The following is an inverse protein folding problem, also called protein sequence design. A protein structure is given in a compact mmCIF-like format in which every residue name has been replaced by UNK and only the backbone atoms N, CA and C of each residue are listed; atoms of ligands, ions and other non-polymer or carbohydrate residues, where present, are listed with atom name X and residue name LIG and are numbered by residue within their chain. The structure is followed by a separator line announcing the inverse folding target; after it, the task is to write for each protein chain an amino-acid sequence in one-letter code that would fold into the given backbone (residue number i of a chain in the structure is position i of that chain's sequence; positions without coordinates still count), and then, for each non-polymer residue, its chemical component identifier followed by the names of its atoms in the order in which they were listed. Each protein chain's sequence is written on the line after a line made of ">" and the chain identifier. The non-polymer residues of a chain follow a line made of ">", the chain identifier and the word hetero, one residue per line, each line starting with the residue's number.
data_IF_068869438013
#
_entry.id   IF_068869438013
#
_cell.length_a   1.000
_cell.length_b   1.000
_cell.length_c   1.000
_cell.angle_alpha   90.00
_cell.angle_beta   90.00
_cell.angle_gamma   90.00
#
_symmetry.space_group_name_H-M   'P 1'
#
loop_
_entity.id
_entity.type
_entity.pdbx_description
1 polymer ?
#
# COMPACT_ATOMS: atom_id res chain seq x y z
N UNK A 1 -7.12 54.44 -46.71
CA UNK A 1 -6.82 53.08 -47.81
C UNK A 1 -5.91 52.18 -47.17
N UNK A 2 -7.02 51.52 -47.11
CA UNK A 2 -7.36 49.66 -47.00
C UNK A 2 -6.55 49.14 -48.09
N UNK A 3 -5.20 48.91 -47.54
CA UNK A 3 -4.68 47.86 -48.68
C UNK A 3 -5.36 46.18 -48.72
N UNK A 4 -5.35 46.08 -49.79
CA UNK A 4 -6.00 43.95 -49.61
C UNK A 4 -4.59 43.23 -50.13
N UNK A 5 -4.07 42.47 -49.31
CA UNK A 5 -3.17 41.21 -49.46
C UNK A 5 -3.65 40.19 -50.10
N UNK A 6 -3.71 39.94 -51.34
CA UNK A 6 -3.81 39.02 -52.30
C UNK A 6 -3.35 37.93 -51.76
N UNK A 7 -3.34 36.99 -50.95
CA UNK A 7 -2.74 35.72 -50.93
C UNK A 7 -3.26 34.31 -52.13
N UNK A 8 -2.11 34.57 -53.12
CA UNK A 8 -2.77 33.04 -53.80
C UNK A 8 -2.11 31.93 -52.96
N UNK A 9 -2.37 30.88 -53.35
CA UNK A 9 -2.55 29.89 -52.80
C UNK A 9 -2.18 28.74 -54.23
N UNK A 10 -0.46 28.73 -55.02
CA UNK A 10 -0.72 27.59 -55.40
C UNK A 10 -0.78 25.98 -55.04
N UNK A 11 -1.72 25.61 -54.91
CA UNK A 11 -1.40 23.67 -55.02
C UNK A 11 -0.56 23.52 -56.05
N UNK A 12 0.27 21.67 -55.53
CA UNK A 12 0.63 21.24 -56.04
C UNK A 12 1.58 20.42 -56.02
N UNK A 13 2.21 19.50 -55.37
CA UNK A 13 3.23 18.25 -55.65
C UNK A 13 3.39 17.58 -54.69
N UNK A 14 2.23 16.28 -55.44
CA UNK A 14 1.55 15.21 -54.44
C UNK A 14 3.33 14.57 -55.17
N UNK A 15 4.32 14.05 -53.92
CA UNK A 15 5.39 13.18 -54.47
C UNK A 15 4.60 11.91 -53.76
N UNK A 16 5.01 11.15 -55.06
CA UNK A 16 4.28 9.64 -54.67
C UNK A 16 5.72 9.18 -54.30
N UNK A 17 5.85 8.46 -53.16
CA UNK A 17 6.88 8.23 -52.43
C UNK A 17 6.51 6.46 -52.41
N UNK A 18 6.80 6.29 -53.60
CA UNK A 18 7.04 4.86 -54.07
C UNK A 18 7.61 3.84 -52.61
N UNK A 19 7.12 3.43 -51.47
CA UNK A 19 7.73 2.57 -50.47
C UNK A 19 7.90 0.86 -51.32
N UNK A 20 9.23 0.39 -51.52
CA UNK A 20 9.29 -0.91 -51.61
C UNK A 20 9.32 -1.51 -50.35
N UNK A 21 7.99 -2.25 -49.99
CA UNK A 21 8.37 -3.11 -48.78
C UNK A 21 9.06 -4.29 -49.24
N UNK A 22 10.21 -4.52 -48.85
CA UNK A 22 10.60 -6.14 -48.84
C UNK A 22 9.53 -6.67 -47.96
N UNK A 23 9.74 -8.50 -48.56
CA UNK A 23 8.81 -9.24 -47.70
C UNK A 23 9.73 -9.26 -46.86
N UNK A 24 8.99 -9.33 -45.71
CA UNK A 24 8.99 -9.61 -44.01
C UNK A 24 9.30 -11.10 -43.68
N UNK A 25 10.61 -11.93 -44.02
CA UNK A 25 10.84 -12.57 -43.51
C UNK A 25 10.38 -13.06 -42.22
N UNK A 26 9.82 -13.84 -41.70
CA UNK A 26 9.07 -14.02 -40.44
C UNK A 26 10.18 -14.38 -39.72
N UNK A 27 11.30 -13.95 -39.06
CA UNK A 27 12.02 -13.27 -38.29
C UNK A 27 10.98 -13.07 -36.51
N UNK A 28 11.08 -14.42 -36.06
CA UNK A 28 10.38 -14.10 -34.35
C UNK A 28 10.88 -12.88 -33.97
N UNK A 29 10.17 -12.04 -33.69
CA UNK A 29 9.94 -10.49 -32.84
C UNK A 29 10.03 -10.33 -32.07
N UNK A 30 10.61 -12.14 -31.05
CA UNK A 30 11.21 -12.05 -29.45
C UNK A 30 12.60 -11.31 -29.66
N UNK A 31 12.64 -10.27 -29.29
CA UNK A 31 13.96 -9.34 -28.33
C UNK A 31 14.96 -10.23 -27.89
N UNK A 32 14.17 -11.23 -27.55
CA UNK A 32 15.23 -12.36 -26.67
C UNK A 32 16.68 -13.38 -27.78
N UNK A 33 15.84 -13.32 -29.30
CA UNK A 33 16.45 -14.08 -29.79
C UNK A 33 17.54 -12.99 -30.86
N UNK A 34 16.64 -11.47 -30.84
CA UNK A 34 17.78 -10.33 -31.80
C UNK A 34 18.63 -10.10 -31.14
N UNK A 35 18.52 -10.26 -29.69
CA UNK A 35 19.84 -9.92 -28.57
C UNK A 35 20.90 -11.18 -28.47
N UNK A 36 20.19 -12.41 -27.88
CA UNK A 36 21.25 -13.15 -28.55
C UNK A 36 22.04 -13.79 -30.21
N UNK A 37 21.35 -13.12 -30.63
CA UNK A 37 22.12 -13.08 -32.41
C UNK A 37 23.48 -11.79 -32.08
N UNK A 38 23.31 -10.81 -31.56
CA UNK A 38 23.90 -9.88 -31.32
C UNK A 38 24.60 -10.04 -30.27
N UNK A 39 25.00 -10.61 -29.27
CA UNK A 39 25.64 -11.57 -27.99
C UNK A 39 27.12 -12.15 -29.32
N UNK A 40 26.08 -13.57 -30.12
CA UNK A 40 27.10 -14.24 -30.77
C UNK A 40 28.39 -13.51 -31.49
N UNK A 41 28.13 -12.66 -31.84
CA UNK A 41 29.26 -11.28 -32.32
C UNK A 41 30.19 -10.36 -31.64
N UNK A 42 29.76 -10.75 -30.33
CA UNK A 42 30.78 -9.48 -29.40
C UNK A 42 31.87 -10.42 -29.08
N UNK A 43 33.03 -9.67 -28.49
CA UNK A 43 34.55 -10.53 -28.56
C UNK A 43 34.12 -10.96 -26.86
N UNK A 44 34.88 -12.67 -26.67
CA UNK A 44 34.31 -13.17 -25.20
C UNK A 44 34.54 -12.62 -23.85
N UNK A 45 35.20 -11.11 -24.06
CA UNK A 45 34.76 -10.41 -22.96
C UNK A 45 33.43 -9.71 -22.64
N UNK A 46 33.55 -9.05 -23.74
CA UNK A 46 31.84 -8.52 -23.81
C UNK A 46 30.74 -9.61 -23.78
N UNK A 47 30.94 -10.72 -24.35
CA UNK A 47 30.18 -12.11 -24.16
C UNK A 47 29.69 -12.14 -22.54
N UNK A 48 31.04 -12.61 -21.61
CA UNK A 48 30.51 -12.49 -20.28
C UNK A 48 29.93 -11.77 -19.73
N UNK A 49 29.97 -10.36 -19.99
CA UNK A 49 29.57 -9.20 -19.93
C UNK A 49 27.80 -9.16 -20.29
N UNK A 50 27.30 -9.12 -21.40
CA UNK A 50 26.11 -9.33 -21.74
C UNK A 50 25.37 -10.73 -20.97
N UNK A 51 26.00 -11.60 -20.66
CA UNK A 51 25.54 -12.89 -19.74
C UNK A 51 25.13 -12.60 -19.13
N UNK A 52 25.71 -11.94 -17.76
CA UNK A 52 25.92 -11.70 -16.48
C UNK A 52 24.69 -10.72 -16.65
N UNK A 53 24.36 -10.01 -17.43
CA UNK A 53 23.44 -8.95 -17.23
C UNK A 53 22.00 -9.48 -17.19
N UNK A 54 21.62 -10.38 -18.71
CA UNK A 54 20.65 -11.19 -18.24
C UNK A 54 20.21 -12.18 -17.26
N UNK A 55 21.18 -12.74 -16.31
CA UNK A 55 20.95 -13.25 -14.89
C UNK A 55 20.14 -12.54 -14.35
N UNK A 56 20.50 -11.03 -14.31
CA UNK A 56 19.77 -9.98 -13.52
C UNK A 56 18.91 -9.49 -14.17
N UNK A 57 18.34 -9.45 -15.12
CA UNK A 57 17.28 -8.67 -16.06
C UNK A 57 17.21 -7.16 -16.10
N UNK A 58 18.86 -6.92 -16.28
CA UNK A 58 19.42 -5.76 -16.76
C UNK A 58 18.63 -4.98 -17.75
N UNK A 59 17.74 -3.76 -18.40
CA UNK A 59 17.55 -3.21 -19.56
C UNK A 59 18.48 -3.40 -20.25
N UNK A 60 17.91 -3.45 -21.67
CA UNK A 60 19.64 -3.74 -22.70
C UNK A 60 19.89 -2.23 -22.95
N UNK A 61 19.36 -1.34 -22.78
CA UNK A 61 19.97 0.41 -22.84
C UNK A 61 21.30 0.52 -21.86
N UNK A 62 21.33 -0.30 -21.19
CA UNK A 62 22.73 -0.24 -19.92
C UNK A 62 23.66 -0.90 -20.70
N UNK A 63 23.79 -1.38 -22.03
CA UNK A 63 24.85 -2.02 -22.28
C UNK A 63 25.48 -1.59 -23.70
N UNK A 64 24.23 -1.05 -25.06
CA UNK A 64 24.25 -0.81 -26.08
C UNK A 64 24.93 0.97 -26.14
N UNK A 65 25.88 1.36 -26.94
CA UNK A 65 25.63 3.09 -27.38
C UNK A 65 24.03 3.48 -27.69
N UNK A 66 23.76 4.67 -26.69
CA UNK A 66 22.85 5.33 -27.52
C UNK A 66 23.09 5.87 -28.67
N UNK A 67 22.32 5.45 -29.93
CA UNK A 67 22.76 5.96 -30.97
C UNK A 67 23.41 7.70 -31.03
N UNK A 68 24.35 8.41 -30.97
CA UNK A 68 24.84 9.38 -31.31
C UNK A 68 25.82 9.69 -30.24
N UNK A 69 25.67 8.71 -29.16
CA UNK A 69 27.20 9.15 -27.96
C UNK A 69 28.19 8.14 -28.35
N UNK A 70 28.95 9.40 -28.25
CA UNK A 70 30.06 9.20 -28.27
C UNK A 70 30.58 7.64 -27.65
N UNK A 71 32.09 7.19 -28.03
CA UNK A 71 32.82 5.62 -27.75
C UNK A 71 33.03 6.16 -26.20
N UNK A 72 33.62 7.37 -25.76
CA UNK A 72 34.23 7.58 -24.23
C UNK A 72 33.00 7.56 -23.55
N UNK A 73 32.26 8.18 -23.94
CA UNK A 73 30.74 9.03 -23.20
C UNK A 73 30.10 6.97 -22.88
N UNK A 74 29.69 6.09 -24.08
CA UNK A 74 29.22 4.93 -23.80
C UNK A 74 30.19 4.17 -22.46
N UNK A 75 31.69 4.03 -22.69
CA UNK A 75 32.47 3.26 -22.04
C UNK A 75 32.25 3.80 -20.38
N UNK A 76 32.39 5.83 -20.02
CA UNK A 76 32.00 6.00 -19.16
C UNK A 76 30.50 5.42 -18.33
N UNK A 77 29.63 5.77 -19.01
CA UNK A 77 28.30 5.13 -18.41
C UNK A 77 28.07 3.77 -18.58
N UNK A 78 28.77 2.89 -19.12
CA UNK A 78 29.01 1.26 -18.84
C UNK A 78 29.93 0.86 -17.50
N UNK A 79 30.91 1.89 -17.14
CA UNK A 79 31.70 1.72 -16.39
C UNK A 79 31.03 1.76 -14.86
N UNK A 80 30.14 3.47 -14.67
CA UNK A 80 29.10 3.60 -14.17
C UNK A 80 28.07 2.08 -13.75
N UNK A 81 27.52 1.69 -14.76
CA UNK A 81 26.67 1.01 -14.79
C UNK A 81 27.03 -0.34 -14.03
N UNK A 82 28.32 -0.94 -14.80
CA UNK A 82 29.09 -1.69 -14.02
C UNK A 82 29.61 -1.66 -12.25
N UNK A 83 29.38 -0.54 -11.87
CA UNK A 83 29.77 -0.59 -10.28
C UNK A 83 28.46 -0.63 -10.04
N UNK A 84 27.42 -0.58 -10.37
CA UNK A 84 26.07 -0.21 -9.57
C UNK A 84 25.64 -1.59 -9.31
N UNK A 85 26.23 -2.22 -10.98
CA UNK A 85 25.46 -3.84 -10.51
C UNK A 85 26.12 -4.74 -9.72
N UNK A 86 27.18 -4.41 -9.28
CA UNK A 86 28.03 -4.73 -8.59
C UNK A 86 27.81 -4.58 -6.92
N UNK A 87 27.39 -3.32 -7.02
CA UNK A 87 26.54 -3.13 -5.63
C UNK A 87 25.21 -3.57 -5.39
N UNK A 88 24.58 -4.10 -6.56
CA UNK A 88 23.15 -4.71 -6.39
C UNK A 88 23.59 -6.12 -6.01
N UNK A 89 24.35 -6.60 -6.75
CA UNK A 89 25.06 -7.92 -6.55
C UNK A 89 25.63 -8.03 -5.10
N UNK A 90 26.11 -7.26 -4.70
CA UNK A 90 27.00 -7.51 -2.69
C UNK A 90 25.73 -7.78 -2.59
N UNK A 91 24.91 -6.50 -2.55
CA UNK A 91 23.38 -6.32 -1.64
C UNK A 91 22.50 -7.31 -1.77
N UNK A 92 22.22 -8.04 -2.48
CA UNK A 92 21.40 -9.01 -2.91
C UNK A 92 22.24 -10.22 -1.72
N UNK A 93 23.57 -10.70 -1.85
CA UNK A 93 24.53 -11.33 -1.58
C UNK A 93 23.99 -10.88 0.01
N UNK A 94 24.34 -9.77 0.57
CA UNK A 94 24.34 -9.40 2.33
C UNK A 94 22.62 -9.74 2.38
N UNK A 95 21.86 -9.57 1.74
CA UNK A 95 20.39 -9.82 2.01
C UNK A 95 20.15 -11.81 2.22
N UNK A 96 20.95 -12.37 1.35
CA UNK A 96 20.72 -14.12 1.24
C UNK A 96 22.08 -14.27 2.02
N UNK A 97 23.07 -13.94 3.25
CA UNK A 97 23.86 -14.49 3.87
C UNK A 97 23.17 -14.83 4.67
N UNK A 98 23.94 -15.83 5.69
CA UNK A 98 23.30 -16.58 6.83
C UNK A 98 23.29 -15.45 7.83
N UNK A 99 23.24 -15.61 9.03
CA UNK A 99 23.56 -15.22 10.27
C UNK A 99 25.26 -15.54 10.10
N UNK A 100 25.38 -16.46 10.52
CA UNK A 100 26.97 -16.95 10.20
C UNK A 100 28.08 -16.39 9.64
N UNK A 101 27.73 -16.47 8.38
CA UNK A 101 28.01 -15.95 7.01
C UNK A 101 28.34 -14.05 7.42
N UNK A 102 27.32 -14.08 8.05
CA UNK A 102 27.30 -12.38 7.84
C UNK A 102 28.37 -11.49 9.33
N UNK A 103 28.27 -12.54 10.47
CA UNK A 103 29.29 -12.49 11.53
C UNK A 103 30.47 -12.67 11.30
N UNK A 104 30.86 -14.13 10.14
CA UNK A 104 32.13 -13.93 9.40
C UNK A 104 32.80 -12.90 8.78
N UNK A 105 31.84 -12.34 7.87
CA UNK A 105 32.24 -11.70 6.86
C UNK A 105 32.49 -10.19 7.46
N UNK A 106 31.95 -9.48 8.85
CA UNK A 106 32.04 -8.65 9.61
C UNK A 106 33.63 -9.05 10.49
N UNK A 107 33.74 -9.88 11.21
CA UNK A 107 35.32 -10.62 11.71
C UNK A 107 36.02 -9.88 10.57
N UNK A 108 35.82 -10.74 9.69
CA UNK A 108 37.00 -10.10 8.42
C UNK A 108 37.29 -8.64 8.17
N UNK A 109 36.08 -8.26 7.69
CA UNK A 109 36.18 -6.70 7.21
C UNK A 109 36.81 -6.11 8.63
N UNK A 110 36.46 -6.53 9.87
CA UNK A 110 37.27 -5.31 11.37
C UNK A 110 38.70 -6.13 11.04
N UNK A 111 39.25 -7.56 10.98
CA UNK A 111 40.31 -7.82 10.88
C UNK A 111 40.97 -6.97 9.81
N UNK A 112 40.36 -6.58 8.72
CA UNK A 112 40.93 -5.95 7.26
C UNK A 112 41.67 -4.61 7.63
N UNK A 113 40.35 -4.10 8.39
CA UNK A 113 40.90 -2.83 8.92
C UNK A 113 41.43 -2.42 9.61
N UNK A 114 41.96 -3.39 10.94
CA UNK A 114 42.69 -3.33 12.00
C UNK A 114 44.39 -3.18 10.81
N UNK A 115 44.29 -4.34 10.31
CA UNK A 115 45.83 -4.71 9.58
C UNK A 115 45.80 -3.04 8.96
N UNK A 116 44.84 -2.37 7.96
CA UNK A 116 45.56 -1.37 7.30
C UNK A 116 45.56 -0.23 8.02
N UNK A 117 44.92 -0.17 9.18
CA UNK A 117 44.81 1.03 10.63
C UNK A 117 46.80 0.37 10.90
N UNK A 118 47.05 -0.20 11.38
CA UNK A 118 48.60 -0.75 11.83
C UNK A 118 49.76 -0.30 10.30
N UNK A 119 49.03 -0.17 9.34
CA UNK A 119 49.98 -0.06 8.18
C UNK A 119 50.07 1.95 7.85
N UNK A 120 48.73 2.37 8.03
CA UNK A 120 48.43 3.64 7.70
C UNK A 120 50.36 4.58 8.31
N UNK A 121 50.18 5.52 7.53
CA UNK A 121 51.19 6.74 8.11
C UNK A 121 50.55 7.76 8.84
N UNK A 122 51.46 8.69 9.88
CA UNK A 122 50.59 9.08 10.77
C UNK A 122 49.69 10.49 10.02
N UNK A 123 50.36 10.76 8.92
CA UNK A 123 49.83 11.69 7.95
C UNK A 123 48.61 11.18 7.38
N UNK A 124 48.00 10.09 7.63
CA UNK A 124 46.89 9.27 6.95
C UNK A 124 46.10 9.17 7.89
N UNK A 125 46.59 8.94 9.28
CA UNK A 125 45.99 8.49 10.77
C UNK A 125 45.40 9.91 10.86
N UNK A 126 46.17 11.48 11.12
CA UNK A 126 45.43 12.60 10.98
C UNK A 126 44.39 12.90 10.20
N UNK A 127 44.28 12.87 9.11
CA UNK A 127 43.71 12.80 8.18
C UNK A 127 42.49 12.39 7.97
N UNK A 128 42.36 11.03 8.64
CA UNK A 128 41.11 10.04 9.28
C UNK A 128 40.39 10.77 10.38
N UNK A 129 41.15 11.07 11.29
CA UNK A 129 40.66 11.08 12.97
C UNK A 129 39.86 12.76 12.73
N UNK A 130 40.54 13.64 12.01
CA UNK A 130 40.11 14.57 11.84
C UNK A 130 39.00 14.66 11.12
N UNK A 131 38.73 13.51 10.02
CA UNK A 131 37.48 13.82 9.73
C UNK A 131 36.39 13.27 10.36
N UNK A 132 36.88 12.13 10.98
CA UNK A 132 35.92 11.75 12.28
C UNK A 132 35.17 12.67 13.19
N UNK A 133 36.18 13.28 13.74
CA UNK A 133 35.83 14.30 14.27
C UNK A 133 34.72 15.09 13.88
N UNK A 134 34.85 15.91 12.79
CA UNK A 134 34.15 16.75 11.98
C UNK A 134 32.95 16.01 11.80
N UNK A 135 32.57 15.02 11.16
CA UNK A 135 31.55 14.34 10.91
C UNK A 135 30.71 14.41 12.31
N UNK A 136 31.31 13.88 13.45
CA UNK A 136 30.84 13.55 15.16
C UNK A 136 30.32 15.32 15.38
N UNK A 137 31.45 15.87 15.21
CA UNK A 137 30.59 17.47 15.79
C UNK A 137 29.35 17.52 14.99
N UNK A 138 29.60 17.30 13.58
CA UNK A 138 28.28 17.85 12.47
C UNK A 138 26.88 17.19 12.81
N UNK A 139 26.97 15.60 13.19
CA UNK A 139 26.24 15.34 13.73
C UNK A 139 25.58 15.41 15.05
N UNK A 140 26.57 15.88 16.09
CA UNK A 140 25.98 16.29 17.07
C UNK A 140 25.36 17.73 16.96
N UNK A 141 25.67 18.93 16.33
CA UNK A 141 25.17 19.71 15.93
C UNK A 141 23.88 19.75 15.73
N UNK A 142 23.63 18.91 14.62
CA UNK A 142 22.57 18.51 14.09
C UNK A 142 21.22 17.88 14.94
N UNK A 143 21.63 17.11 16.00
CA UNK A 143 21.22 16.97 16.76
C UNK A 143 20.40 17.56 18.13
N UNK A 144 21.43 18.67 18.27
CA UNK A 144 21.30 19.99 19.15
C UNK A 144 20.36 21.09 18.53
N UNK A 145 20.42 21.11 16.80
CA UNK A 145 19.21 21.95 16.49
C UNK A 145 18.16 21.14 16.64
N UNK A 146 17.76 19.59 16.08
CA UNK A 146 16.62 18.95 16.54
C UNK A 146 15.75 19.42 18.10
N UNK A 147 16.76 19.49 18.72
CA UNK A 147 16.63 19.36 20.28
C UNK A 147 15.97 21.31 20.81
N UNK A 148 16.89 22.17 19.68
CA UNK A 148 16.44 23.36 19.84
C UNK A 148 14.92 23.83 19.63
N UNK A 149 14.86 22.98 18.10
CA UNK A 149 13.58 23.13 17.82
C UNK A 149 12.28 22.27 18.58
N UNK A 150 12.92 21.22 19.16
CA UNK A 150 11.72 20.63 19.92
C UNK A 150 11.85 21.47 21.25
N UNK A 151 12.24 22.58 22.03
CA UNK A 151 12.02 23.22 22.63
C UNK A 151 11.17 24.81 22.27
N UNK A 152 11.54 24.81 21.16
CA UNK A 152 11.17 26.43 20.34
C UNK A 152 9.84 26.05 20.58
N UNK A 153 9.30 24.65 20.06
CA UNK A 153 7.64 24.43 19.79
C UNK A 153 7.21 23.87 20.96
N UNK A 154 8.13 23.63 22.11
CA UNK A 154 7.13 23.45 23.53
C UNK A 154 7.03 24.86 24.23
N UNK A 155 7.96 26.18 23.98
CA UNK A 155 7.86 27.47 24.44
C UNK A 155 6.89 28.25 23.41
N UNK A 156 6.35 27.83 21.99
CA UNK A 156 5.58 28.08 21.28
C UNK A 156 4.22 28.46 22.04
N UNK A 157 3.55 30.25 21.74
CA UNK A 157 2.48 30.73 21.87
C UNK A 157 1.42 29.79 21.06
N UNK A 158 0.11 29.23 21.74
CA UNK A 158 -0.90 28.64 21.11
C UNK A 158 -1.21 29.41 19.22
N UNK A 159 -1.36 30.88 19.58
CA UNK A 159 -1.62 31.12 18.84
C UNK A 159 -0.15 31.29 17.51
N UNK A 160 0.81 31.04 17.63
CA UNK A 160 2.08 30.28 17.17
C UNK A 160 1.98 29.32 16.78
N UNK A 161 1.44 28.04 17.80
CA UNK A 161 1.33 26.71 17.20
C UNK A 161 0.21 27.25 16.31
N UNK A 162 -0.67 27.15 15.99
CA UNK A 162 -2.12 27.36 15.32
C UNK A 162 -1.82 27.60 13.97
N UNK A 163 -0.71 29.16 14.05
CA UNK A 163 -0.33 29.64 12.42
C UNK A 163 0.55 28.64 12.08
N UNK A 164 1.35 27.71 12.99
CA UNK A 164 2.07 27.15 12.30
C UNK A 164 1.71 25.54 11.66
N UNK A 165 0.52 24.98 12.54
CA UNK A 165 0.03 24.05 12.03
C UNK A 165 -1.09 24.32 10.68
N UNK A 166 -1.66 25.41 10.68
CA UNK A 166 -2.45 25.56 9.30
C UNK A 166 -1.50 26.05 7.88
N UNK A 167 -0.66 26.63 8.72
CA UNK A 167 0.80 26.86 7.36
C UNK A 167 1.37 25.53 7.11
N UNK A 168 1.29 24.43 7.89
CA UNK A 168 1.12 23.03 7.15
C UNK A 168 0.02 22.51 6.90
N UNK A 169 -1.18 22.51 7.32
CA UNK A 169 -2.26 21.94 6.40
C UNK A 169 -2.54 22.48 5.26
N UNK A 170 -2.32 23.81 4.77
CA UNK A 170 -2.42 24.49 3.72
C UNK A 170 -1.05 23.86 2.44
N UNK A 171 0.43 23.63 3.05
CA UNK A 171 1.44 23.22 2.28
C UNK A 171 0.80 21.55 1.67
N UNK A 172 0.11 20.91 2.66
CA UNK A 172 -0.27 19.44 2.63
C UNK A 172 -1.59 19.63 1.44
N UNK A 173 -2.47 20.58 1.76
CA UNK A 173 -3.79 20.59 1.04
C UNK A 173 -3.17 20.91 -0.80
N UNK A 174 -2.50 22.03 -1.03
CA UNK A 174 -1.39 21.92 -2.33
C UNK A 174 -0.86 20.90 -3.18
N UNK A 175 -0.03 20.49 -2.35
CA UNK A 175 0.82 19.50 -2.61
C UNK A 175 -0.15 17.90 -2.97
N UNK A 176 -1.34 17.55 -1.97
CA UNK A 176 -2.33 16.76 -2.19
C UNK A 176 -2.77 17.33 -3.79
N UNK A 177 -3.18 18.70 -4.25
CA UNK A 177 -4.12 19.05 -5.29
C UNK A 177 -3.15 18.68 -6.32
N UNK A 178 -1.81 19.22 -6.23
CA UNK A 178 -0.77 18.74 -7.63
C UNK A 178 -0.38 17.28 -7.67
N UNK A 179 -1.14 16.23 -6.75
CA UNK A 179 -0.41 14.91 -7.14
C UNK A 179 -1.03 14.40 -8.04
N UNK A 180 -0.20 13.44 -8.53
CA UNK A 180 -0.60 12.48 -10.29
C UNK A 180 -0.96 11.30 -9.45
N UNK A 181 -2.44 11.17 -10.25
CA UNK A 181 -3.18 9.79 -10.02
C UNK A 181 -1.71 8.54 -9.19
N UNK A 182 -1.10 8.58 -9.97
CA UNK A 182 -0.32 7.01 -9.34
C UNK A 182 0.25 7.57 -7.74
N UNK A 183 0.52 8.38 -7.57
CA UNK A 183 1.61 9.24 -6.25
C UNK A 183 -0.04 9.08 -5.84
N UNK A 184 -0.41 9.25 -6.00
CA UNK A 184 -2.26 9.43 -5.31
C UNK A 184 -2.51 7.68 -4.40
N UNK A 185 -2.45 6.86 -5.64
CA UNK A 185 -2.59 5.86 -5.67
C UNK A 185 -1.28 4.68 -4.48
N UNK A 186 0.05 5.27 -5.02
CA UNK A 186 0.67 4.89 -4.09
C UNK A 186 0.64 5.01 -2.23
N UNK A 187 0.06 6.41 -2.23
CA UNK A 187 0.10 7.07 -0.72
C UNK A 187 -1.36 6.48 -0.23
N UNK A 188 -2.34 6.13 -0.79
CA UNK A 188 -3.47 5.28 -0.10
C UNK A 188 -3.47 3.90 -0.14
N UNK A 189 -2.52 3.45 -0.91
CA UNK A 189 -2.00 2.06 -0.18
C UNK A 189 -0.95 2.04 0.54
N UNK A 190 0.41 2.58 0.63
CA UNK A 190 1.21 2.32 2.03
C UNK A 190 0.75 2.62 3.10
N UNK A 191 -0.86 3.87 2.98
CA UNK A 191 -1.34 4.46 4.17
C UNK A 191 -2.33 2.82 4.28
N UNK A 192 -3.30 2.26 3.45
CA UNK A 192 -3.87 1.04 3.78
C UNK A 192 -3.10 -0.21 4.69
N UNK A 193 -1.78 -0.68 4.00
CA UNK A 193 -0.63 -1.16 4.53
C UNK A 193 -0.46 -0.72 5.91
N UNK A 194 -0.06 0.24 6.60
CA UNK A 194 0.18 0.71 7.98
C UNK A 194 -1.39 0.87 8.85
N UNK A 195 -2.26 0.70 8.02
CA UNK A 195 -3.69 0.68 9.12
C UNK A 195 -3.82 -0.75 9.14
N UNK A 196 -3.58 -2.15 8.52
CA UNK A 196 -3.72 -3.14 8.40
C UNK A 196 -2.27 -3.88 9.70
N UNK A 197 -1.14 -3.07 9.33
CA UNK A 197 -0.30 -3.50 10.41
C UNK A 197 -0.62 -3.01 11.50
N UNK A 198 -0.90 -2.01 11.71
CA UNK A 198 -1.50 -1.33 13.38
C UNK A 198 -2.87 -2.08 13.83
N UNK A 199 -3.60 -2.55 12.93
CA UNK A 199 -4.63 -3.49 13.50
C UNK A 199 -3.98 -5.04 13.55
N UNK A 200 -3.10 -5.23 13.05
CA UNK A 200 -2.45 -6.77 13.24
C UNK A 200 -2.04 -6.84 14.67
N UNK A 201 -0.89 -5.50 15.27
CA UNK A 201 -0.84 -5.64 16.49
C UNK A 201 -1.59 -5.00 17.60
N UNK A 202 -3.14 -4.83 17.32
CA UNK A 202 -3.30 -3.68 17.91
C UNK A 202 -3.74 -5.07 19.18
N UNK A 203 -3.78 -4.76 20.80
CA UNK A 203 -4.32 -5.30 22.00
C UNK A 203 -5.75 -5.42 21.93
N UNK A 204 -6.31 -7.03 22.59
CA UNK A 204 -7.73 -6.75 22.48
C UNK A 204 -8.45 -5.65 22.90
N UNK A 205 -8.16 -5.53 23.73
CA UNK A 205 -8.94 -3.55 24.30
C UNK A 205 -8.85 -2.57 23.70
N UNK A 206 -7.70 -2.49 22.86
CA UNK A 206 -7.48 -1.75 22.13
C UNK A 206 -8.55 -1.93 21.10
N UNK A 207 -8.46 -3.22 20.15
CA UNK A 207 -9.72 -3.59 19.39
C UNK A 207 -11.27 -2.91 19.94
N UNK A 208 -11.24 -3.39 21.09
CA UNK A 208 -13.07 -3.24 21.76
C UNK A 208 -13.27 -2.02 21.66
N UNK A 209 -12.47 -1.22 22.21
CA UNK A 209 -13.04 0.01 22.39
C UNK A 209 -12.74 1.16 20.90
N UNK A 210 -11.75 0.41 19.91
CA UNK A 210 -12.27 1.22 18.79
C UNK A 210 -13.22 0.65 18.05
N UNK A 211 -13.70 -0.53 18.25
CA UNK A 211 -15.14 -1.32 17.70
C UNK A 211 -15.96 -0.52 18.39
N UNK A 212 -16.12 -0.37 19.83
CA UNK A 212 -17.28 0.51 20.58
C UNK A 212 -17.60 1.93 20.29
N UNK A 213 -16.63 2.66 20.03
CA UNK A 213 -16.26 4.29 19.25
C UNK A 213 -16.94 4.00 17.89
N UNK A 214 -16.52 3.03 16.64
CA UNK A 214 -17.47 2.87 15.65
C UNK A 214 -18.83 2.50 15.56
N UNK A 215 -19.67 1.96 16.85
CA UNK A 215 -20.89 1.54 16.92
C UNK A 215 -21.51 2.80 17.81
N UNK A 216 -20.58 3.56 18.30
CA UNK A 216 -21.24 4.83 18.85
C UNK A 216 -21.57 5.92 17.93
N UNK A 217 -20.32 5.73 16.89
CA UNK A 217 -20.64 6.85 15.75
C UNK A 217 -21.61 6.75 14.56
N UNK A 218 -21.43 4.90 14.72
CA UNK A 218 -22.72 4.18 13.36
C UNK A 218 -24.35 5.14 14.27
N UNK A 219 -24.31 4.66 15.66
CA UNK A 219 -25.24 4.97 16.33
C UNK A 219 -26.25 6.57 15.89
N UNK A 220 -24.91 7.46 16.35
CA UNK A 220 -25.17 8.84 16.29
C UNK A 220 -25.78 9.16 15.10
N UNK A 221 -24.74 8.48 14.10
CA UNK A 221 -25.15 9.30 12.50
C UNK A 221 -26.56 8.72 12.18
N UNK A 222 -26.74 7.43 12.26
CA UNK A 222 -28.14 7.24 12.15
C UNK A 222 -29.00 7.93 13.24
N UNK A 223 -29.12 8.38 14.23
CA UNK A 223 -29.92 9.02 14.87
C UNK A 223 -30.39 10.55 14.04
N UNK A 224 -29.12 10.99 13.67
CA UNK A 224 -29.01 12.40 12.56
C UNK A 224 -29.63 12.17 10.99
N UNK A 225 -29.97 10.59 10.99
CA UNK A 225 -30.58 10.82 9.39
C UNK A 225 -31.46 10.97 8.82
N UNK A 226 -31.94 11.48 7.72
CA UNK A 226 -33.14 12.19 7.41
C UNK A 226 -33.80 11.08 6.88
N UNK A 227 -35.11 11.06 6.57
CA UNK A 227 -35.37 10.01 6.17
C UNK A 227 -35.51 9.67 5.43
N UNK A 228 -35.22 10.01 3.97
CA UNK A 228 -34.58 10.19 2.33
C UNK A 228 -33.10 9.38 2.31
N UNK A 229 -32.11 9.68 3.46
CA UNK A 229 -31.28 9.46 3.44
C UNK A 229 -31.29 7.90 3.88
N UNK A 230 -32.05 7.72 5.04
CA UNK A 230 -32.53 5.87 5.71
C UNK A 230 -33.33 5.44 5.04
N UNK A 231 -33.80 5.77 4.10
CA UNK A 231 -34.91 5.21 2.85
C UNK A 231 -34.04 4.85 1.80
N UNK A 232 -32.94 5.72 1.21
CA UNK A 232 -31.99 5.19 0.07
C UNK A 232 -30.81 3.98 0.80
N UNK A 233 -30.69 4.08 2.19
CA UNK A 233 -29.74 2.87 2.83
C UNK A 233 -30.20 1.55 2.69
N UNK A 234 -32.06 1.92 3.39
CA UNK A 234 -32.50 0.94 3.51
C UNK A 234 -32.81 0.00 2.23
N UNK A 235 -33.20 0.65 0.83
CA UNK A 235 -33.27 0.07 -0.61
C UNK A 235 -31.83 -0.63 -0.68
N UNK A 236 -30.61 0.34 -0.93
CA UNK A 236 -29.05 -0.63 -1.14
C UNK A 236 -29.36 -1.65 0.34
N UNK A 237 -29.37 -1.62 1.34
CA UNK A 237 -29.27 -2.94 2.24
C UNK A 237 -30.02 -4.33 1.72
N UNK A 238 -31.29 -3.83 1.43
CA UNK A 238 -32.51 -4.60 0.51
C UNK A 238 -32.00 -5.71 -0.91
N UNK A 239 -31.21 -4.17 -1.62
CA UNK A 239 -30.78 -4.73 -3.29
C UNK A 239 -29.74 -5.71 -3.05
N UNK A 240 -28.60 -5.10 -1.66
CA UNK A 240 -27.47 -6.11 -1.22
C UNK A 240 -27.68 -7.50 -1.15
N UNK A 241 -28.83 -7.69 -0.34
CA UNK A 241 -29.43 -9.08 0.32
C UNK A 241 -29.71 -10.17 -0.63
N UNK A 242 -30.49 -9.07 -1.56
CA UNK A 242 -31.24 -9.91 -2.88
C UNK A 242 -29.94 -10.69 -3.91
N UNK A 243 -28.81 -9.44 -3.82
CA UNK A 243 -28.07 -9.88 -5.17
C UNK A 243 -26.95 -11.48 -4.26
N UNK A 244 -27.07 -10.93 -2.76
CA UNK A 244 -26.56 -12.12 -1.96
C UNK A 244 -27.06 -13.06 -1.83
N UNK A 245 -27.98 -13.51 -2.04
CA UNK A 245 -28.98 -14.49 -1.67
C UNK A 245 -29.14 -15.26 -3.31
N UNK A 246 -28.90 -14.57 -4.19
CA UNK A 246 -28.81 -14.85 -5.62
C UNK A 246 -27.84 -15.71 -5.94
N UNK A 247 -26.47 -15.18 -5.45
CA UNK A 247 -25.23 -15.41 -5.77
C UNK A 247 -25.17 -16.81 -4.22
N UNK A 248 -25.59 -17.11 -3.65
CA UNK A 248 -25.78 -18.07 -2.64
C UNK A 248 -25.23 -19.28 -2.58
N UNK A 249 -24.46 -20.28 -2.79
CA UNK A 249 -24.56 -21.54 -2.61
C UNK A 249 -25.33 -22.44 -2.30
N UNK A 250 -25.75 -23.74 -2.82
CA UNK A 250 -26.92 -24.52 -1.77
C UNK A 250 -26.53 -25.13 -0.59
N UNK A 251 -25.81 -25.16 -0.68
CA UNK A 251 -24.95 -25.39 0.68
C UNK A 251 -25.56 -24.06 1.44
N UNK A 252 -25.44 -23.19 1.48
CA UNK A 252 -25.26 -22.24 2.59
C UNK A 252 -26.70 -21.92 2.46
N UNK A 253 -27.45 -21.88 1.45
CA UNK A 253 -28.77 -21.68 1.12
C UNK A 253 -29.58 -22.70 2.39
N UNK A 254 -29.05 -24.01 2.41
CA UNK A 254 -29.49 -24.96 3.35
C UNK A 254 -29.51 -24.71 4.92
N UNK A 255 -28.06 -24.10 5.34
CA UNK A 255 -27.60 -23.81 6.30
C UNK A 255 -28.33 -22.52 6.86
N UNK A 256 -28.98 -21.40 5.86
CA UNK A 256 -29.64 -20.72 6.72
C UNK A 256 -30.81 -20.99 6.61
N UNK A 257 -31.59 -21.61 5.68
CA UNK A 257 -32.94 -22.41 5.86
C UNK A 257 -33.20 -23.64 7.17
N UNK A 258 -31.79 -24.03 7.58
CA UNK A 258 -32.27 -25.16 8.71
C UNK A 258 -31.82 -24.10 9.78
N UNK A 259 -31.36 -23.18 9.60
CA UNK A 259 -31.28 -22.27 10.88
C UNK A 259 -32.45 -21.11 11.53
N UNK A 260 -33.02 -20.93 10.14
CA UNK A 260 -34.53 -20.47 10.28
C UNK A 260 -35.67 -21.15 10.04
N UNK A 261 -35.15 -22.61 10.06
CA UNK A 261 -36.06 -23.66 10.93
C UNK A 261 -36.25 -23.04 12.11
N UNK A 262 -34.84 -23.86 12.72
CA UNK A 262 -34.55 -23.91 14.49
C UNK A 262 -34.96 -22.86 15.11
N UNK A 263 -34.54 -21.25 15.07
CA UNK A 263 -35.41 -20.04 15.10
C UNK A 263 -36.65 -20.42 15.54
N UNK A 264 -37.48 -20.45 14.35
CA UNK A 264 -39.04 -20.56 13.96
C UNK A 264 -39.38 -21.60 15.19
N UNK A 265 -38.52 -22.73 15.38
CA UNK A 265 -39.62 -24.10 16.21
C UNK A 265 -39.26 -23.16 17.74
N UNK A 266 -37.70 -22.96 18.02
CA UNK A 266 -37.82 -22.15 19.18
C UNK A 266 -38.27 -21.19 19.62
N UNK A 267 -38.50 -20.59 18.84
CA UNK A 267 -40.16 -18.92 19.09
C UNK A 267 -41.25 -19.69 19.22
N UNK A 268 -41.80 -21.09 18.97
CA UNK A 268 -42.88 -21.68 18.81
C UNK A 268 -42.78 -22.17 20.10
N UNK A 269 -41.72 -22.83 20.34
CA UNK A 269 -41.22 -23.56 22.10
C UNK A 269 -41.64 -22.05 23.32
N UNK A 270 -41.17 -21.27 23.36
CA UNK A 270 -41.13 -20.16 24.22
C UNK A 270 -42.13 -19.76 24.45
N UNK A 271 -43.13 -19.45 23.29
CA UNK A 271 -44.90 -19.06 23.27
C UNK A 271 -45.50 -19.92 23.58
N UNK A 272 -45.47 -21.18 23.24
CA UNK A 272 -45.80 -22.60 23.90
C UNK A 272 -46.23 -21.98 25.18
N UNK A 273 -44.43 -22.39 25.98
CA UNK A 273 -43.83 -23.08 27.40
C UNK A 273 -44.94 -21.40 28.06
N UNK A 274 -45.01 -20.15 27.90
CA UNK A 274 -45.48 -19.23 27.98
C UNK A 274 -47.07 -18.77 28.32
N UNK A 275 -48.06 -19.36 27.55
CA UNK A 275 -48.92 -19.77 27.60
C UNK A 275 -49.74 -20.68 27.29
N UNK A 276 -48.52 -21.96 27.79
CA UNK A 276 -49.18 -22.94 28.73
C UNK A 276 -49.35 -22.49 30.31
N UNK A 277 -48.77 -22.23 30.69
CA UNK A 277 -48.57 -21.76 32.20
C UNK A 277 -49.41 -20.62 32.53
N UNK A 278 -49.63 -19.77 32.42
CA UNK A 278 -50.64 -18.75 32.24
C UNK A 278 -52.02 -19.34 32.17
N UNK A 279 -52.13 -19.96 31.32
CA UNK A 279 -53.54 -20.99 31.00
C UNK A 279 -53.76 -22.16 32.22
N UNK A 280 -52.90 -22.67 32.33
CA UNK A 280 -52.77 -23.61 33.61
C UNK A 280 -53.11 -22.87 34.97
N UNK A 281 -52.56 -21.40 35.25
CA UNK A 281 -52.68 -20.58 36.24
C UNK A 281 -54.27 -20.04 36.62
N UNK A 282 -54.57 -19.93 34.81
CA UNK A 282 -56.16 -19.37 34.58
C UNK A 282 -57.15 -20.51 35.28
N UNK A 283 -57.02 -21.80 34.88
CA UNK A 283 -57.61 -23.26 35.09
C UNK A 283 -57.26 -23.54 36.88
N UNK A 284 -56.33 -23.56 37.31
CA UNK A 284 -56.18 -23.70 38.50
C UNK A 284 -56.75 -22.67 39.74
N UNK A 285 -57.05 -20.90 39.22
CA UNK A 285 -58.25 -20.53 40.03
C UNK A 285 -59.40 -20.77 39.65
N UNK A 286 -59.65 -21.18 38.52
CA UNK A 286 -60.90 -21.85 38.55
C UNK A 286 -61.40 -23.27 39.13
N UNK A 287 -60.31 -23.94 38.93
CA UNK A 287 -60.59 -25.21 39.99
C UNK A 287 -60.88 -25.01 41.86
N UNK A 288 -59.83 -24.10 41.81
CA UNK A 288 -59.85 -23.62 43.27
C UNK A 288 -60.93 -22.77 43.72
N UNK A 289 -61.58 -21.89 43.33
CA UNK A 289 -63.20 -21.11 43.30
C UNK A 289 -64.04 -21.82 43.03
N UNK A 290 -64.66 -22.67 42.91
CA UNK A 290 -65.78 -23.22 42.29
C UNK A 290 -65.70 -24.49 43.70
N UNK A 291 -65.36 -24.09 44.75
CA UNK A 291 -65.36 -24.90 46.06
C UNK A 291 -65.73 -24.17 47.37
N UNK A 292 -66.42 -23.30 47.24
CA UNK A 292 -66.52 -22.36 48.46
C UNK A 292 -67.81 -21.26 47.92
N UNK A 293 -68.76 -21.42 46.96
CA UNK A 293 -69.95 -20.64 47.02
C UNK A 293 -71.33 -21.71 47.25
N UNK A 294 -71.84 -21.96 48.33
CA UNK A 294 -72.93 -21.98 48.74
C UNK A 294 -74.01 -21.04 48.14
N UNK A 295 -74.23 -21.23 47.16
CA UNK A 295 -75.22 -20.56 46.29
C UNK A 295 -76.94 -21.20 47.05
N UNK A 296 -77.49 -20.75 48.27
CA UNK A 296 -78.61 -21.33 49.05
C UNK A 296 -79.46 -20.38 48.19
N UNK A 297 -80.33 -20.61 46.55
CA UNK A 297 -81.65 -19.88 46.24
C UNK A 297 -82.68 -20.42 47.33
N UNK A 298 -83.04 -19.52 48.07
CA UNK A 298 -84.08 -19.41 48.87
C UNK A 298 -85.43 -19.17 47.38
N UNK A 299 -86.69 -19.95 47.58
CA UNK A 299 -87.48 -19.87 46.39
C UNK A 299 -88.70 -19.30 47.42
#
# INVERSE_FOLDING_TARGET
>A
MEEKIEVKIEDNNEVKIEVKTEPLTSFSNDQSEIFKRRIENLKPMEKRSANSFFAHNIPEAFLWPIKGESKEDANIRRKKNSMTLRGIRAKKHRMNESLEARSLRLKNDNYRRIINRSKESQETRNKRLLKDRQYHSEYRNKLSESGRQCMKRAQESEETRNQRIERQRLRWRRARAQESEETRNQRIERRRQRLRMARAQESEETRNQRLQRERQRKSEYRGKESEEARNQRLQKDKQRHLEYRAQESEIIKNQRLLKDRQRHAEYRAQVSGGTRNECVQICQIFVKGQLNDDFSFEV
#
